data_IF_290420785579
#
_entry.id   IF_290420785579
#
_cell.length_a   1.000
_cell.length_b   1.000
_cell.length_c   1.000
_cell.angle_alpha   90.00
_cell.angle_beta   90.00
_cell.angle_gamma   90.00
#
_symmetry.space_group_name_H-M   'P 1'
#
loop_
_entity.id
_entity.type
_entity.pdbx_description
1 polymer ?
2 non-polymer ?
#
# COMPACT_ATOMS: atom_id res chain seq x y z
N UNK A 1 8.70 -7.90 -0.49
CA UNK A 1 9.05 -8.86 -1.53
C UNK A 1 8.63 -10.27 -1.12
N UNK A 2 8.49 -10.49 0.17
CA UNK A 2 8.08 -11.80 0.69
C UNK A 2 7.85 -11.74 2.19
N UNK A 3 8.67 -10.95 2.89
CA UNK A 3 8.56 -10.81 4.33
C UNK A 3 7.74 -9.58 4.70
N UNK A 4 8.07 -8.44 4.09
CA UNK A 4 7.36 -7.18 4.37
C UNK A 4 5.85 -7.31 4.24
N UNK A 5 5.42 -8.15 3.30
CA UNK A 5 4.00 -8.40 3.06
C UNK A 5 3.33 -8.97 4.31
N UNK A 6 4.07 -9.80 5.06
CA UNK A 6 3.57 -10.40 6.28
C UNK A 6 3.67 -9.42 7.45
N UNK A 7 4.69 -8.57 7.41
CA UNK A 7 4.89 -7.57 8.46
C UNK A 7 3.75 -6.55 8.46
N UNK A 8 3.13 -6.37 7.31
CA UNK A 8 2.03 -5.43 7.16
C UNK A 8 0.68 -6.17 7.20
N UNK A 9 0.70 -7.46 6.92
CA UNK A 9 -0.52 -8.28 6.92
C UNK A 9 -1.04 -8.45 8.34
N UNK A 10 -0.13 -8.68 9.28
CA UNK A 10 -0.50 -8.85 10.68
C UNK A 10 -0.84 -7.50 11.31
N UNK A 11 -0.31 -6.43 10.71
CA UNK A 11 -0.56 -5.07 11.19
C UNK A 11 -1.96 -4.62 10.83
N UNK A 12 -2.33 -4.80 9.56
CA UNK A 12 -3.65 -4.40 9.08
C UNK A 12 -4.76 -5.29 9.65
N UNK A 13 -4.39 -6.41 10.26
CA UNK A 13 -5.37 -7.31 10.86
C UNK A 13 -5.79 -6.78 12.23
N UNK A 14 -5.12 -5.74 12.69
CA UNK A 14 -5.40 -5.13 13.99
C UNK A 14 -5.93 -3.71 13.81
N UNK A 15 -5.83 -3.18 12.60
CA UNK A 15 -6.29 -1.83 12.31
C UNK A 15 -7.46 -1.86 11.31
N UNK A 16 -7.76 -3.05 10.82
CA UNK A 16 -8.85 -3.21 9.85
C UNK A 16 -9.67 -4.47 10.16
N UNK A 17 -8.98 -5.59 10.36
CA UNK A 17 -9.66 -6.83 10.66
C UNK A 17 -9.84 -7.71 9.45
N UNK A 18 -11.06 -8.15 9.20
CA UNK A 18 -11.35 -9.01 8.07
C UNK A 18 -11.33 -8.21 6.76
N UNK A 19 -11.51 -6.90 6.89
CA UNK A 19 -11.50 -6.02 5.72
C UNK A 19 -10.10 -5.86 5.15
N UNK A 20 -9.09 -6.16 5.97
CA UNK A 20 -7.67 -6.04 5.59
C UNK A 20 -7.38 -6.76 4.25
N UNK A 21 -6.36 -6.26 3.50
CA UNK A 21 -5.97 -6.85 2.23
C UNK A 21 -5.32 -8.21 2.39
N UNK A 22 -5.23 -8.96 1.30
CA UNK A 22 -4.65 -10.29 1.32
C UNK A 22 -3.17 -10.25 0.94
N UNK A 23 -2.52 -11.41 1.04
CA UNK A 23 -1.11 -11.54 0.70
C UNK A 23 -0.91 -11.43 -0.81
N UNK A 24 -1.90 -11.88 -1.57
CA UNK A 24 -1.85 -11.83 -3.03
C UNK A 24 -2.09 -10.41 -3.54
N UNK A 25 -2.84 -9.62 -2.79
CA UNK A 25 -3.12 -8.24 -3.18
C UNK A 25 -1.90 -7.36 -3.01
N UNK A 26 -1.43 -7.24 -1.78
CA UNK A 26 -0.26 -6.41 -1.48
C UNK A 26 0.92 -6.80 -2.38
N UNK A 27 1.17 -8.10 -2.50
CA UNK A 27 2.26 -8.56 -3.32
C UNK A 27 2.21 -8.00 -4.74
N UNK A 28 1.01 -7.93 -5.30
CA UNK A 28 0.82 -7.40 -6.64
C UNK A 28 0.99 -5.89 -6.67
N UNK A 29 0.43 -5.22 -5.66
CA UNK A 29 0.51 -3.77 -5.57
C UNK A 29 1.96 -3.32 -5.45
N UNK A 30 2.74 -4.07 -4.69
CA UNK A 30 4.16 -3.76 -4.49
C UNK A 30 4.91 -3.73 -5.82
N UNK A 31 4.79 -4.82 -6.57
CA UNK A 31 5.45 -4.94 -7.86
C UNK A 31 5.14 -3.73 -8.75
N UNK A 32 3.95 -3.17 -8.56
CA UNK A 32 3.52 -2.02 -9.34
C UNK A 32 4.14 -0.73 -8.80
N UNK A 33 4.31 -0.67 -7.48
CA UNK A 33 4.90 0.49 -6.84
C UNK A 33 6.40 0.56 -7.08
N UNK A 34 6.94 -0.50 -7.68
CA UNK A 34 8.37 -0.58 -7.96
C UNK A 34 8.63 -0.35 -9.45
N UNK A 35 7.68 -0.74 -10.29
CA UNK A 35 7.81 -0.57 -11.73
C UNK A 35 7.53 0.86 -12.14
N UNK A 36 6.58 1.49 -11.46
CA UNK A 36 6.21 2.88 -11.77
C UNK A 36 7.31 3.84 -11.30
N UNK A 37 8.27 3.31 -10.55
CA UNK A 37 9.36 4.13 -10.07
C UNK A 37 8.99 4.91 -8.81
N UNK A 38 7.80 4.62 -8.28
CA UNK A 38 7.33 5.30 -7.07
C UNK A 38 8.08 4.80 -5.85
N UNK A 39 8.65 3.61 -5.95
CA UNK A 39 9.40 3.03 -4.84
C UNK A 39 10.60 2.24 -5.35
N UNK A 40 11.66 2.21 -4.56
CA UNK A 40 12.88 1.50 -4.93
C UNK A 40 12.97 0.16 -4.20
N UNK A 41 12.27 0.06 -3.06
CA UNK A 41 12.28 -1.16 -2.26
C UNK A 41 10.96 -1.33 -1.53
N UNK A 42 10.68 -2.57 -1.10
CA UNK A 42 9.45 -2.90 -0.38
C UNK A 42 9.42 -2.31 1.02
N UNK A 43 10.59 -1.88 1.50
CA UNK A 43 10.70 -1.28 2.83
C UNK A 43 10.40 0.21 2.79
N UNK A 44 10.22 0.74 1.58
CA UNK A 44 9.93 2.16 1.40
C UNK A 44 8.61 2.53 2.06
N UNK A 45 7.80 1.52 2.36
CA UNK A 45 6.50 1.75 3.00
C UNK A 45 6.67 2.38 4.37
N UNK A 46 7.88 2.29 4.90
CA UNK A 46 8.17 2.86 6.22
C UNK A 46 8.41 4.36 6.14
N UNK A 47 8.24 4.91 4.94
CA UNK A 47 8.44 6.34 4.71
C UNK A 47 7.10 7.04 4.51
N UNK A 48 6.54 7.56 5.62
CA UNK A 48 5.26 8.28 5.60
C UNK A 48 5.35 9.61 4.88
N UNK A 49 6.57 9.98 4.48
CA UNK A 49 6.76 11.25 3.78
C UNK A 49 6.76 11.09 2.28
N UNK A 50 6.47 9.87 1.81
CA UNK A 50 6.45 9.59 0.38
C UNK A 50 5.07 9.10 -0.05
N UNK A 51 4.13 9.10 0.88
CA UNK A 51 2.77 8.65 0.61
C UNK A 51 2.05 9.65 -0.28
N UNK A 52 2.54 10.87 -0.33
CA UNK A 52 1.94 11.92 -1.14
C UNK A 52 2.04 11.57 -2.62
N UNK A 53 3.28 11.42 -3.11
CA UNK A 53 3.54 11.09 -4.52
C UNK A 53 3.12 9.66 -4.87
N UNK A 54 2.74 8.89 -3.85
CA UNK A 54 2.32 7.52 -4.04
C UNK A 54 0.79 7.40 -3.96
N UNK A 55 0.16 8.38 -3.33
CA UNK A 55 -1.30 8.37 -3.18
C UNK A 55 -1.95 9.13 -4.33
N UNK A 56 -1.34 10.21 -4.77
CA UNK A 56 -1.87 11.01 -5.86
C UNK A 56 -1.78 10.26 -7.19
N UNK A 57 -0.67 9.55 -7.38
CA UNK A 57 -0.46 8.78 -8.61
C UNK A 57 -1.53 7.70 -8.77
N UNK A 58 -1.64 6.84 -7.76
CA UNK A 58 -2.61 5.76 -7.78
C UNK A 58 -4.02 6.29 -8.00
N UNK A 59 -4.35 7.38 -7.31
CA UNK A 59 -5.66 8.00 -7.44
C UNK A 59 -5.81 8.71 -8.77
N UNK A 60 -4.68 9.03 -9.40
CA UNK A 60 -4.69 9.71 -10.69
C UNK A 60 -4.91 8.72 -11.82
N UNK A 61 -4.26 7.57 -11.75
CA UNK A 61 -4.40 6.54 -12.76
C UNK A 61 -5.79 5.90 -12.72
N UNK A 62 -6.34 5.78 -11.51
CA UNK A 62 -7.66 5.20 -11.32
C UNK A 62 -8.75 6.11 -11.84
N UNK A 63 -8.64 7.40 -11.52
CA UNK A 63 -9.63 8.38 -11.96
C UNK A 63 -9.54 8.59 -13.47
N UNK A 64 -8.34 8.49 -14.01
CA UNK A 64 -8.12 8.67 -15.44
C UNK A 64 -8.35 7.37 -16.20
N UNK A 65 -7.39 6.45 -16.09
CA UNK A 65 -7.49 5.16 -16.77
C UNK A 65 -8.83 4.49 -16.46
N UNK A 66 -9.28 4.63 -15.22
CA UNK A 66 -10.55 4.03 -14.84
C UNK A 66 -10.37 2.66 -14.20
N UNK A 67 -9.38 2.54 -13.32
CA UNK A 67 -9.11 1.27 -12.64
C UNK A 67 -8.25 1.50 -11.40
N UNK A 68 -8.77 1.05 -10.25
CA UNK A 68 -8.06 1.21 -8.99
C UNK A 68 -7.62 -0.14 -8.45
N UNK A 69 -7.13 -1.00 -9.35
CA UNK A 69 -6.68 -2.33 -8.93
C UNK A 69 -5.57 -2.26 -7.90
N UNK A 70 -4.85 -1.14 -7.87
CA UNK A 70 -3.76 -0.96 -6.92
C UNK A 70 -4.16 0.01 -5.81
N UNK A 71 -5.09 0.90 -6.12
CA UNK A 71 -5.56 1.88 -5.15
C UNK A 71 -6.22 1.20 -3.96
N UNK A 72 -7.13 0.28 -4.24
CA UNK A 72 -7.84 -0.44 -3.19
C UNK A 72 -6.85 -1.05 -2.19
N UNK A 73 -5.66 -1.38 -2.67
CA UNK A 73 -4.62 -1.97 -1.81
C UNK A 73 -3.86 -0.89 -1.06
N UNK A 74 -3.51 0.19 -1.76
CA UNK A 74 -2.78 1.29 -1.15
C UNK A 74 -3.58 1.90 -0.01
N UNK A 75 -4.82 2.27 -0.29
CA UNK A 75 -5.68 2.87 0.73
C UNK A 75 -5.72 2.05 2.00
N UNK A 76 -5.82 0.73 1.85
CA UNK A 76 -5.88 -0.17 3.00
C UNK A 76 -4.53 -0.20 3.73
N UNK A 77 -3.47 -0.53 3.00
CA UNK A 77 -2.14 -0.60 3.57
C UNK A 77 -1.75 0.73 4.21
N UNK A 78 -2.37 1.80 3.75
CA UNK A 78 -2.09 3.13 4.28
C UNK A 78 -2.93 3.41 5.52
N UNK A 79 -4.22 3.11 5.45
CA UNK A 79 -5.10 3.34 6.58
C UNK A 79 -4.57 2.71 7.86
N UNK A 80 -3.79 1.65 7.71
CA UNK A 80 -3.22 0.96 8.87
C UNK A 80 -1.94 1.66 9.34
N UNK A 81 -1.00 1.83 8.43
CA UNK A 81 0.27 2.48 8.75
C UNK A 81 0.04 3.87 9.33
N UNK A 82 -0.86 4.62 8.71
CA UNK A 82 -1.17 5.97 9.16
C UNK A 82 -1.51 5.98 10.65
N UNK A 83 -2.10 4.90 11.12
CA UNK A 83 -2.46 4.77 12.53
C UNK A 83 -1.28 4.29 13.36
N UNK A 84 -0.41 3.52 12.74
CA UNK A 84 0.77 2.99 13.42
C UNK A 84 1.81 4.08 13.66
N UNK A 85 1.76 5.12 12.83
CA UNK A 85 2.70 6.23 12.94
C UNK A 85 2.04 7.44 13.60
N UNK A 86 0.96 7.19 14.34
CA UNK A 86 0.24 8.25 15.02
C UNK A 86 0.29 8.07 16.54
N UNK A 87 0.37 6.81 16.97
CA UNK A 87 0.43 6.49 18.40
C UNK A 87 1.83 6.73 18.95
#
# INVERSE_FOLDING_TARGET
SEAVIKVISSACKTYCGKTSPSKKEIGAMLSLLQKEGLLMSPSDLYSPGSWDPITAALSQRAMILGKSGELKTWGLVLGALKAAREE
#
